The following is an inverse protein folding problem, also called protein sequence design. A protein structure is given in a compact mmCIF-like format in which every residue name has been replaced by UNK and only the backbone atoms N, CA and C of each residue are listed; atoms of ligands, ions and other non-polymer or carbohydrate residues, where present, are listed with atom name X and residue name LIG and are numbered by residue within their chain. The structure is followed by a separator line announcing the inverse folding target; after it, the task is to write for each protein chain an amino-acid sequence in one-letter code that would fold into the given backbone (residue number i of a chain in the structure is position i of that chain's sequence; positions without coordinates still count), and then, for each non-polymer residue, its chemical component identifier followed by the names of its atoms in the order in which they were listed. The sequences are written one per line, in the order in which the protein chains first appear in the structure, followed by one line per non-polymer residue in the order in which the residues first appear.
data_IF_599238857197
#
_entry.id   IF_599238857197
#
_cell.length_a   1.000
_cell.length_b   1.000
_cell.length_c   1.000
_cell.angle_alpha   90.00
_cell.angle_beta   90.00
_cell.angle_gamma   90.00
#
_symmetry.space_group_name_H-M   'P 1'
#
loop_
_entity.id
_entity.type
_entity.pdbx_description
1 polymer ?
#
# COMPACT_ATOMS: atom_id res chain seq x y z
N UNK A 1 12.99 0.72 2.70
CA UNK A 1 13.95 -0.35 2.29
C UNK A 1 13.29 -1.73 2.42
N UNK A 2 13.53 -2.41 3.51
CA UNK A 2 12.92 -3.76 3.69
C UNK A 2 11.39 -3.65 3.61
N UNK A 3 10.86 -2.48 3.80
CA UNK A 3 9.38 -2.31 3.74
C UNK A 3 8.89 -2.44 2.29
N UNK A 4 9.71 -2.08 1.35
CA UNK A 4 9.29 -2.18 -0.08
C UNK A 4 8.86 -3.61 -0.41
N UNK A 5 9.21 -4.55 0.43
CA UNK A 5 8.82 -5.97 0.16
C UNK A 5 7.46 -6.26 0.78
N UNK A 6 6.61 -5.28 0.88
CA UNK A 6 5.26 -5.50 1.47
C UNK A 6 4.47 -4.19 1.50
N UNK A 7 5.09 -3.13 1.92
CA UNK A 7 4.38 -1.82 1.98
C UNK A 7 3.55 -1.61 0.70
N UNK A 8 4.08 -1.99 -0.42
CA UNK A 8 3.33 -1.82 -1.70
C UNK A 8 1.97 -2.50 -1.60
N UNK A 9 1.87 -3.54 -0.82
CA UNK A 9 0.57 -4.25 -0.68
C UNK A 9 -0.25 -3.64 0.46
N UNK A 10 0.41 -3.02 1.40
CA UNK A 10 -0.33 -2.40 2.54
C UNK A 10 -1.20 -1.24 2.04
N UNK A 11 -0.82 -0.64 0.95
CA UNK A 11 -1.63 0.50 0.41
C UNK A 11 -2.85 -0.03 -0.35
N UNK A 12 -2.74 -1.21 -0.91
CA UNK A 12 -3.90 -1.78 -1.66
C UNK A 12 -5.16 -1.75 -0.80
N UNK A 13 -5.00 -1.67 0.49
CA UNK A 13 -6.19 -1.63 1.39
C UNK A 13 -6.58 -0.18 1.71
N UNK A 14 -5.64 0.72 1.62
CA UNK A 14 -5.95 2.15 1.91
C UNK A 14 -6.36 2.88 0.63
N UNK A 15 -5.85 2.45 -0.49
CA UNK A 15 -6.21 3.11 -1.78
C UNK A 15 -7.67 2.81 -2.15
N UNK A 16 -8.14 1.64 -1.82
CA UNK A 16 -9.55 1.28 -2.16
C UNK A 16 -10.47 2.47 -1.89
N UNK A 17 -10.11 3.33 -0.97
CA UNK A 17 -10.97 4.50 -0.66
C UNK A 17 -10.28 5.79 -1.11
N UNK A 18 -9.14 6.09 -0.54
CA UNK A 18 -8.41 7.33 -0.93
C UNK A 18 -7.46 7.04 -2.10
N UNK A 19 -7.81 6.13 -2.96
CA UNK A 19 -6.92 5.81 -4.11
C UNK A 19 -6.92 6.97 -5.10
N UNK A 20 -7.79 7.92 -4.91
CA UNK A 20 -7.83 9.08 -5.84
C UNK A 20 -8.04 8.61 -7.28
N UNK A 21 -7.03 8.19 -7.99
#
# INVERSE_FOLDING_TARGET
TSAQKAKAEERKRRKMSRGLX
#
